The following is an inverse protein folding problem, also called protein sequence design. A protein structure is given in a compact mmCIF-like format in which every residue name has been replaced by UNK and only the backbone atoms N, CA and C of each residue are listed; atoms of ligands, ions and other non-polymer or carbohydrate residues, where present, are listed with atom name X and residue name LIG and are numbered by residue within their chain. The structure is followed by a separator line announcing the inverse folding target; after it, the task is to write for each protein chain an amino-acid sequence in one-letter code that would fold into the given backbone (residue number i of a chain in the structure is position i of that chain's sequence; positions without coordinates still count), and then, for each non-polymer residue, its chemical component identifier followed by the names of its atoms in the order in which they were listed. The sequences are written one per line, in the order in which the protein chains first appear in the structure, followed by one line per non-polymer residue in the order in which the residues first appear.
data_IF_662606192609
#
_entry.id   IF_662606192609
#
_cell.length_a   1.000
_cell.length_b   1.000
_cell.length_c   1.000
_cell.angle_alpha   90.00
_cell.angle_beta   90.00
_cell.angle_gamma   90.00
#
_symmetry.space_group_name_H-M   'P 1'
#
loop_
_entity.id
_entity.type
_entity.pdbx_description
1 polymer ?
#
# COMPACT_ATOMS: atom_id res chain seq x y z
N UNK A 1 -4.97 -10.24 16.47
CA UNK A 1 -4.02 -9.89 15.04
C UNK A 1 -2.74 -10.24 15.90
N UNK A 2 -2.20 -11.93 15.30
CA UNK A 2 -1.20 -12.57 15.96
C UNK A 2 -0.63 -12.49 17.49
N UNK A 3 -1.37 -11.70 17.98
CA UNK A 3 -1.08 -11.91 20.08
C UNK A 3 -0.07 -11.71 20.58
N UNK A 4 0.81 -10.87 19.71
CA UNK A 4 2.13 -10.47 20.42
C UNK A 4 3.19 -11.57 20.11
N UNK A 5 2.54 -12.38 19.40
CA UNK A 5 4.03 -13.78 18.71
C UNK A 5 4.99 -13.55 17.47
N UNK A 6 4.41 -11.97 17.02
CA UNK A 6 5.58 -11.51 15.83
C UNK A 6 5.43 -12.27 14.33
N UNK A 7 4.28 -13.39 14.78
CA UNK A 7 3.60 -14.31 13.57
C UNK A 7 2.46 -14.18 13.51
N UNK A 8 1.95 -15.20 12.58
CA UNK A 8 1.20 -15.45 12.15
C UNK A 8 1.28 -17.10 11.68
N UNK A 9 0.15 -17.81 12.33
CA UNK A 9 0.20 -18.91 12.26
C UNK A 9 -0.73 -20.50 12.05
N UNK A 10 -1.02 -20.67 11.02
CA UNK A 10 -2.17 -21.47 10.57
C UNK A 10 -1.72 -22.88 10.23
N UNK A 11 -2.54 -23.86 9.95
CA UNK A 11 -3.16 -25.22 8.91
C UNK A 11 -2.86 -25.35 7.80
N UNK A 12 -2.53 -25.49 6.81
CA UNK A 12 -2.45 -25.44 5.36
C UNK A 12 -2.60 -26.74 4.81
N UNK A 13 -3.98 -27.22 4.06
CA UNK A 13 -3.82 -28.48 3.61
C UNK A 13 -3.32 -28.28 2.30
N UNK A 14 -2.00 -29.68 2.39
CA UNK A 14 -1.59 -29.29 0.51
C UNK A 14 -2.41 -30.55 0.02
N UNK A 15 -1.69 -30.22 -1.20
CA UNK A 15 -2.81 -31.34 -2.07
C UNK A 15 -2.15 -33.45 -1.62
N UNK A 16 -1.12 -33.37 -0.94
CA UNK A 16 -1.21 -34.65 -0.63
C UNK A 16 -1.80 -35.27 0.51
N UNK A 17 -2.53 -34.15 0.92
CA UNK A 17 -4.05 -34.05 2.22
C UNK A 17 -3.37 -34.14 3.58
N UNK A 18 -1.94 -33.60 3.74
CA UNK A 18 -1.12 -33.21 5.09
C UNK A 18 -1.19 -31.92 5.40
N UNK A 19 -1.74 -31.40 6.44
CA UNK A 19 -1.87 -30.42 6.99
C UNK A 19 -0.13 -29.99 7.17
N UNK A 20 -0.14 -29.21 6.73
CA UNK A 20 0.93 -28.01 7.30
C UNK A 20 1.31 -26.99 7.80
N UNK A 21 1.70 -26.81 9.20
CA UNK A 21 2.03 -25.37 9.77
C UNK A 21 2.73 -24.64 8.74
N UNK A 22 1.99 -23.57 8.45
CA UNK A 22 2.19 -22.21 7.55
C UNK A 22 2.86 -20.90 8.63
N UNK A 23 3.85 -20.20 8.61
CA UNK A 23 4.20 -19.08 9.79
C UNK A 23 4.45 -18.10 8.09
N UNK A 24 3.49 -17.07 8.65
CA UNK A 24 4.27 -15.36 8.09
C UNK A 24 4.12 -14.75 9.16
N UNK A 25 5.17 -13.41 9.20
CA UNK A 25 5.58 -12.14 9.37
C UNK A 25 4.36 -11.71 9.85
N UNK A 26 4.24 -11.13 11.27
CA UNK A 26 2.82 -10.57 11.40
C UNK A 26 2.85 -9.40 11.07
N UNK A 27 1.99 -9.08 9.85
CA UNK A 27 1.28 -7.85 9.09
C UNK A 27 1.75 -6.12 10.05
N UNK A 28 1.10 -6.36 11.45
CA UNK A 28 1.30 -5.66 12.07
C UNK A 28 3.19 -4.75 12.80
N UNK A 29 3.98 -5.89 12.49
CA UNK A 29 5.08 -5.36 12.32
C UNK A 29 5.68 -6.09 14.06
N UNK A 30 4.58 -6.52 14.26
CA UNK A 30 5.28 -6.98 15.63
C UNK A 30 6.53 -8.20 16.24
N UNK A 31 6.69 -8.96 14.66
CA UNK A 31 8.71 -9.45 14.22
C UNK A 31 9.89 -8.65 14.40
N UNK A 32 10.94 -9.29 14.58
CA UNK A 32 11.98 -8.71 14.41
C UNK A 32 12.47 -8.91 13.02
N UNK A 33 12.40 -9.12 12.43
CA UNK A 33 13.00 -9.22 10.50
C UNK A 33 12.18 -8.37 9.86
N UNK A 34 10.74 -7.96 9.85
CA UNK A 34 10.16 -6.79 9.16
C UNK A 34 9.48 -5.65 9.97
N UNK A 35 9.73 -4.59 10.35
CA UNK A 35 9.00 -3.34 10.66
C UNK A 35 8.23 -2.86 9.42
N UNK A 36 6.71 -3.19 9.67
CA UNK A 36 5.89 -1.75 8.62
C UNK A 36 6.37 -0.45 8.90
N UNK A 37 6.87 0.05 7.55
CA UNK A 37 7.29 1.42 8.34
C UNK A 37 5.79 2.21 8.69
N UNK A 38 6.63 2.64 10.29
CA UNK A 38 5.08 3.60 10.52
C UNK A 38 4.79 4.61 10.12
N UNK A 39 5.79 4.87 8.67
CA UNK A 39 5.18 6.31 7.97
C UNK A 39 3.81 5.54 7.08
N UNK A 40 3.36 4.33 7.29
CA UNK A 40 2.10 3.94 6.34
C UNK A 40 0.58 3.44 7.31
N UNK A 41 1.20 3.99 8.54
CA UNK A 41 0.04 3.61 9.58
C UNK A 41 -0.75 4.74 9.65
N UNK A 42 -0.17 6.02 9.14
CA UNK A 42 -0.78 7.30 9.70
C UNK A 42 -0.95 8.42 7.69
N UNK A 43 -0.86 7.22 6.66
CA UNK A 43 -1.23 7.83 5.55
C UNK A 43 -2.33 6.90 4.74
N UNK A 44 -3.16 7.38 5.73
CA UNK A 44 -4.87 6.81 5.26
C UNK A 44 -4.63 8.75 5.09
N UNK A 45 -5.79 8.78 3.78
CA UNK A 45 -5.63 9.93 3.25
C UNK A 45 -7.16 9.83 3.75
N UNK A 46 -6.96 10.79 5.04
CA UNK A 46 -8.44 11.28 5.47
C UNK A 46 -8.64 12.12 4.08
N UNK A 47 -10.01 11.73 3.67
CA UNK A 47 -10.53 13.04 2.53
C UNK A 47 -10.99 13.53 3.28
N UNK A 48 -10.39 14.71 3.85
CA UNK A 48 -11.12 15.82 4.25
C UNK A 48 -12.31 16.34 3.43
N UNK A 49 -13.39 15.74 3.40
CA UNK A 49 -15.11 16.06 2.59
C UNK A 49 -14.25 17.98 2.40
N UNK A 50 -15.06 18.32 1.56
CA UNK A 50 -14.73 19.76 1.27
C UNK A 50 -15.13 20.78 2.51
N UNK A 51 -14.22 22.06 2.01
CA UNK A 51 -14.66 23.01 2.37
C UNK A 51 -13.89 23.76 4.32
N UNK A 52 -13.23 24.42 3.53
CA UNK A 52 -12.56 25.21 5.50
C UNK A 52 -11.58 24.10 6.40
N UNK A 53 -10.63 24.03 5.73
CA UNK A 53 -8.86 24.57 6.72
C UNK A 53 -7.46 25.25 5.66
N UNK A 54 -7.43 26.61 6.15
CA UNK A 54 -6.59 27.17 5.55
C UNK A 54 -4.87 26.90 6.20
N UNK A 55 -3.90 26.66 5.21
CA UNK A 55 -2.75 27.17 5.23
C UNK A 55 -1.67 26.68 6.45
N UNK A 56 -1.67 26.22 6.96
CA UNK A 56 -0.85 25.20 8.37
C UNK A 56 -0.81 24.42 8.06
N UNK A 57 -0.79 23.61 7.03
CA UNK A 57 -0.28 21.49 7.15
C UNK A 57 1.02 21.63 6.06
N UNK A 58 2.12 21.08 6.74
CA UNK A 58 3.18 20.94 5.63
C UNK A 58 2.83 19.85 4.52
N UNK A 59 2.69 21.12 3.51
CA UNK A 59 2.57 19.98 2.45
C UNK A 59 3.52 18.62 2.01
N UNK A 60 2.78 18.07 1.33
CA UNK A 60 3.52 16.30 1.28
C UNK A 60 4.49 16.60 0.67
N UNK A 61 5.74 16.18 1.12
CA UNK A 61 6.83 15.99 0.46
C UNK A 61 6.77 14.70 -0.59
N UNK A 62 7.24 15.23 -1.73
CA UNK A 62 7.81 14.53 -3.22
C UNK A 62 8.75 13.37 -3.06
N UNK A 63 8.67 11.94 -3.24
CA UNK A 63 9.30 10.82 -3.12
C UNK A 63 9.28 9.90 -3.85
N UNK A 64 10.00 8.51 -3.61
CA UNK A 64 10.02 7.30 -4.67
C UNK A 64 8.27 6.98 -5.37
N UNK A 65 7.56 6.70 -4.51
CA UNK A 65 6.05 6.75 -4.79
C UNK A 65 5.53 8.00 -5.86
N UNK A 66 5.69 9.28 -5.69
CA UNK A 66 5.10 10.04 -6.75
C UNK A 66 6.01 9.54 -7.96
N UNK A 67 7.11 9.34 -8.04
CA UNK A 67 8.05 9.35 -9.35
C UNK A 67 7.94 8.02 -9.86
N UNK A 68 7.38 6.83 -9.22
CA UNK A 68 6.85 5.90 -9.86
C UNK A 68 5.21 6.26 -10.47
N UNK A 69 4.43 6.96 -9.55
CA UNK A 69 3.61 7.03 -10.18
C UNK A 69 3.30 8.14 -11.55
N UNK A 70 4.86 9.15 -11.19
CA UNK A 70 4.32 9.87 -12.59
C UNK A 70 4.85 9.38 -13.98
N UNK A 71 5.91 7.86 -13.93
CA UNK A 71 6.20 7.41 -14.86
C UNK A 71 4.84 6.48 -14.87
N UNK A 72 4.35 5.95 -13.87
CA UNK A 72 3.15 4.83 -14.67
C UNK A 72 1.70 5.77 -15.19
N UNK A 73 1.97 6.95 -14.96
CA UNK A 73 0.72 7.70 -15.25
C UNK A 73 0.92 7.81 -16.73
N UNK A 74 2.64 8.92 -17.08
CA UNK A 74 2.70 8.75 -18.45
C UNK A 74 2.59 7.89 -19.05
N UNK A 75 2.93 6.54 -18.94
CA UNK A 75 2.80 5.23 -19.50
C UNK A 75 1.47 4.91 -19.84
N UNK A 76 0.41 4.95 -18.96
CA UNK A 76 -1.05 5.17 -19.17
C UNK A 76 -1.42 6.04 -20.06
N UNK A 77 -1.23 7.30 -20.23
CA UNK A 77 -1.59 8.01 -20.93
C UNK A 77 -1.07 7.67 -22.35
N UNK A 78 0.05 7.48 -22.59
CA UNK A 78 0.67 7.45 -23.88
C UNK A 78 0.12 5.91 -24.60
N UNK A 79 -0.44 4.85 -23.67
CA UNK A 79 -1.24 3.56 -23.83
C UNK A 79 -2.82 4.23 -24.64
N UNK A 80 -3.37 5.10 -23.70
CA UNK A 80 -4.62 5.77 -23.71
C UNK A 80 -4.89 6.43 -24.97
N UNK A 81 -3.77 7.14 -25.07
CA UNK A 81 -3.75 8.09 -26.17
C UNK A 81 -3.68 6.96 -28.38
N UNK A 82 -2.82 5.84 -27.98
CA UNK A 82 -2.34 5.19 -28.75
C UNK A 82 -4.27 4.36 -29.11
N UNK A 83 -4.40 4.06 -27.93
CA UNK A 83 -5.96 3.33 -28.36
C UNK A 83 -6.87 4.22 -28.64
N UNK A 84 -6.43 5.37 -28.74
CA UNK A 84 -7.59 6.57 -29.23
C UNK A 84 -8.41 7.29 -28.61
N UNK A 85 -8.02 7.27 -27.25
CA UNK A 85 -9.08 7.84 -25.82
C UNK A 85 -7.98 9.38 -26.10
N UNK A 86 -8.53 10.34 -26.48
CA UNK A 86 -7.75 11.73 -26.14
C UNK A 86 -8.27 12.43 -25.49
N UNK A 87 -8.17 12.99 -24.53
CA UNK A 87 -9.04 14.04 -23.74
C UNK A 87 -9.40 15.56 -24.05
N UNK A 88 -8.84 15.45 -26.01
CA UNK A 88 -9.85 17.11 -26.16
C UNK A 88 -11.21 16.55 -26.17
N UNK A 89 -12.07 17.50 -25.41
CA UNK A 89 -12.75 18.44 -26.26
C UNK A 89 -12.85 19.14 -27.36
#
# INVERSE_FOLDING_TARGET
MCAGAGVLRWQQPCPDGVLREMEHPCPNGCGQGWRHPAAENQQVIEAVADDEVEEDRPGRRRGRADQANDMGGEFVATALEAWGFSTRE
#
